data_IF_954971009644
#
_entry.id   IF_954971009644
#
_cell.length_a   1.000
_cell.length_b   1.000
_cell.length_c   1.000
_cell.angle_alpha   90.00
_cell.angle_beta   90.00
_cell.angle_gamma   90.00
#
_symmetry.space_group_name_H-M   'P 1'
#
loop_
_entity.id
_entity.type
_entity.pdbx_description
1 polymer ?
#
# COMPACT_ATOMS: atom_id res chain seq x y z
N UNK A 1 -22.41 0.75 12.39
CA UNK A 1 -21.67 0.47 12.99
C UNK A 1 -20.96 1.61 13.19
N UNK A 2 -20.57 2.22 14.09
CA UNK A 2 -19.63 3.98 14.79
C UNK A 2 -18.44 3.19 14.16
N UNK A 3 -17.96 4.39 13.39
CA UNK A 3 -16.52 3.92 12.58
C UNK A 3 -15.50 4.94 13.91
N UNK A 4 -15.29 4.01 14.74
CA UNK A 4 -14.48 3.70 15.87
C UNK A 4 -12.83 4.04 14.95
N UNK A 5 -12.60 6.18 14.82
CA UNK A 5 -11.11 6.49 14.40
C UNK A 5 -9.73 6.19 15.56
N UNK A 6 -9.00 6.18 15.06
CA UNK A 6 -7.86 6.29 15.98
C UNK A 6 -7.52 8.09 15.65
N UNK A 7 -7.12 8.98 16.61
CA UNK A 7 -6.75 10.08 16.40
C UNK A 7 -5.73 10.42 17.25
N UNK A 8 -4.78 11.07 16.94
CA UNK A 8 -3.22 11.70 17.36
C UNK A 8 -3.37 13.13 17.56
N UNK A 9 -3.38 13.57 18.79
CA UNK A 9 -3.00 14.82 19.47
C UNK A 9 -1.78 15.06 20.03
N UNK A 10 -1.28 16.03 19.42
CA UNK A 10 0.02 16.77 19.99
C UNK A 10 -0.47 18.08 20.99
N UNK A 11 0.10 17.57 22.17
CA UNK A 11 -0.15 18.93 23.07
C UNK A 11 1.47 19.47 23.63
N UNK A 12 1.36 20.36 24.54
CA UNK A 12 1.93 21.40 25.18
C UNK A 12 1.60 20.89 26.42
N UNK A 13 2.18 20.52 27.83
CA UNK A 13 1.64 20.25 28.94
C UNK A 13 3.01 20.64 29.93
N UNK A 14 2.44 20.15 31.36
CA UNK A 14 3.21 20.47 32.52
C UNK A 14 4.27 19.09 32.76
N UNK A 15 5.34 19.16 32.66
CA UNK A 15 5.83 17.69 33.03
C UNK A 15 5.59 17.42 34.44
N UNK A 16 4.42 16.79 34.46
CA UNK A 16 3.80 16.10 35.62
C UNK A 16 3.33 15.20 35.74
N UNK A 17 2.93 13.90 36.67
CA UNK A 17 1.58 12.62 36.56
C UNK A 17 0.56 13.32 36.76
N UNK A 18 0.31 14.25 37.27
CA UNK A 18 -0.72 14.79 37.81
C UNK A 18 -1.10 15.57 36.23
N UNK A 19 -0.50 16.44 35.65
CA UNK A 19 -0.93 16.65 33.95
C UNK A 19 -1.40 15.42 33.62
N UNK A 20 -0.89 14.06 33.44
CA UNK A 20 -0.68 12.83 32.67
C UNK A 20 -1.91 12.77 32.67
N UNK A 21 -2.53 12.33 34.34
CA UNK A 21 -3.61 11.48 34.86
C UNK A 21 -4.58 12.40 34.47
N UNK A 22 -4.62 14.01 34.75
CA UNK A 22 -5.78 14.46 34.39
C UNK A 22 -5.96 14.42 32.22
N UNK A 23 -4.95 14.76 31.96
CA UNK A 23 -5.37 14.44 30.41
C UNK A 23 -5.92 13.12 29.98
N UNK A 24 -5.53 11.99 30.30
CA UNK A 24 -6.17 10.66 30.32
C UNK A 24 -7.41 10.79 30.94
N UNK A 25 -7.87 11.46 32.05
CA UNK A 25 -9.61 11.26 32.51
C UNK A 25 -10.26 12.23 31.86
N UNK A 26 -9.41 13.76 31.04
CA UNK A 26 -10.12 14.22 30.27
C UNK A 26 -10.66 13.54 29.03
N UNK A 27 -9.73 12.86 28.14
CA UNK A 27 -9.81 11.75 27.12
C UNK A 27 -11.09 10.97 27.39
N UNK A 28 -11.27 10.45 28.08
CA UNK A 28 -11.67 9.10 28.99
C UNK A 28 -13.31 9.60 29.14
N UNK A 29 -13.41 10.56 29.91
CA UNK A 29 -14.78 11.58 30.18
C UNK A 29 -15.03 12.00 29.09
N UNK A 30 -14.44 12.08 27.62
CA UNK A 30 -14.93 12.74 26.55
C UNK A 30 -15.36 11.54 25.31
N UNK A 31 -15.50 10.28 25.90
CA UNK A 31 -15.36 9.02 25.20
C UNK A 31 -14.72 8.48 24.53
N UNK A 32 -13.22 8.94 24.66
CA UNK A 32 -12.11 8.88 24.03
C UNK A 32 -11.30 7.58 24.45
N UNK A 33 -10.58 6.45 24.29
CA UNK A 33 -9.85 5.60 24.82
C UNK A 33 -8.75 5.17 24.55
N UNK A 34 -7.45 5.69 25.67
CA UNK A 34 -6.49 6.23 25.57
C UNK A 34 -5.37 4.65 24.90
N UNK A 35 -4.84 4.92 23.72
CA UNK A 35 -4.21 3.65 22.80
C UNK A 35 -2.94 3.95 23.39
N UNK A 36 -2.07 5.26 22.92
CA UNK A 36 -0.78 5.40 23.53
C UNK A 36 -0.35 6.85 23.78
N UNK A 37 0.49 7.28 24.47
CA UNK A 37 1.14 8.07 24.85
C UNK A 37 2.41 8.29 25.02
N UNK A 38 3.34 9.47 23.98
CA UNK A 38 4.81 9.57 23.80
C UNK A 38 4.91 11.25 23.60
N UNK A 39 6.36 11.26 24.82
CA UNK A 39 7.09 12.45 24.76
C UNK A 39 7.73 12.90 23.73
N UNK A 40 7.56 13.74 22.80
CA UNK A 40 8.03 14.01 21.82
C UNK A 40 9.05 14.54 22.21
N UNK A 41 9.06 15.58 23.01
CA UNK A 41 10.05 16.54 23.44
C UNK A 41 10.24 17.03 25.15
N UNK A 42 11.29 17.40 25.69
CA UNK A 42 10.97 18.14 27.04
C UNK A 42 11.36 19.41 26.68
N UNK A 43 10.68 20.63 27.54
CA UNK A 43 11.10 22.02 27.38
C UNK A 43 11.39 22.06 28.82
N UNK A 44 12.10 23.37 29.64
CA UNK A 44 12.14 23.33 31.05
C UNK A 44 10.86 23.86 31.54
N UNK A 45 10.15 22.78 32.28
CA UNK A 45 8.75 22.28 33.37
C UNK A 45 7.96 22.28 32.02
N UNK A 46 7.73 22.03 30.85
CA UNK A 46 6.89 21.10 30.23
C UNK A 46 7.22 20.27 29.24
N UNK A 47 6.30 19.26 28.95
CA UNK A 47 6.29 18.26 27.67
C UNK A 47 5.49 18.45 26.27
N UNK A 48 6.18 17.97 25.30
CA UNK A 48 5.22 17.73 24.35
C UNK A 48 5.15 16.67 24.06
N UNK A 49 3.73 15.85 23.96
CA UNK A 49 3.33 14.32 23.87
C UNK A 49 2.64 14.19 22.78
N UNK A 50 2.37 13.38 21.91
CA UNK A 50 1.42 12.88 20.72
C UNK A 50 0.74 11.35 21.53
N UNK A 51 -0.15 11.35 21.85
CA UNK A 51 -1.49 11.16 22.29
C UNK A 51 -2.34 10.10 21.09
N UNK A 52 -2.25 9.29 21.48
CA UNK A 52 -3.37 8.24 20.00
C UNK A 52 -4.61 8.13 20.98
N UNK A 53 -5.76 8.51 20.66
CA UNK A 53 -6.93 8.25 21.23
C UNK A 53 -7.87 7.50 20.31
N UNK A 54 -8.74 6.42 19.88
CA UNK A 54 -9.46 5.53 19.67
C UNK A 54 -10.78 6.19 20.38
N UNK A 55 -11.47 6.78 19.50
CA UNK A 55 -13.10 7.73 19.42
C UNK A 55 -13.67 7.42 18.27
N UNK A 56 -15.17 7.59 18.77
CA UNK A 56 -16.33 7.94 17.82
C UNK A 56 -16.95 9.10 17.59
N UNK A 57 -15.96 9.86 18.76
CA UNK A 57 -16.02 11.50 18.37
C UNK A 57 -15.18 12.62 18.92
N UNK A 58 -14.10 12.64 17.32
CA UNK A 58 -12.98 13.28 17.20
C UNK A 58 -13.56 14.87 17.75
N UNK A 59 -13.83 15.10 17.70
CA UNK A 59 -14.16 16.70 18.15
C UNK A 59 -14.67 17.00 19.18
N UNK A 60 -15.16 15.91 20.19
CA UNK A 60 -15.92 15.70 21.35
C UNK A 60 -14.66 16.06 22.03
N UNK A 61 -13.60 14.75 22.04
CA UNK A 61 -12.31 14.77 22.50
C UNK A 61 -11.33 15.89 22.44
N UNK A 62 -11.15 16.36 21.41
CA UNK A 62 -10.25 17.70 21.31
C UNK A 62 -11.11 18.96 21.60
N UNK A 63 -12.39 19.10 21.69
CA UNK A 63 -12.85 20.31 22.31
C UNK A 63 -12.19 20.10 24.41
N UNK A 64 -12.82 18.70 24.79
CA UNK A 64 -12.77 18.30 26.08
C UNK A 64 -10.99 18.53 26.52
N UNK A 65 -9.85 18.21 25.67
CA UNK A 65 -8.53 18.28 25.70
C UNK A 65 -8.26 20.17 25.77
N UNK A 66 -9.02 20.69 24.57
CA UNK A 66 -8.04 22.53 24.24
C UNK A 66 -8.79 22.63 25.53
N UNK A 67 -9.81 22.76 26.45
CA UNK A 67 -10.33 23.17 27.41
C UNK A 67 -9.90 22.63 28.89
N UNK A 68 -8.69 21.32 28.80
CA UNK A 68 -8.29 21.49 29.81
C UNK A 68 -7.13 21.94 30.74
N UNK A 69 -6.88 22.43 31.79
CA UNK A 69 -6.12 23.48 32.60
C UNK A 69 -4.28 22.82 31.98
N UNK A 70 -4.26 23.74 31.77
CA UNK A 70 -2.38 24.14 31.68
C UNK A 70 -1.91 22.84 30.28
N UNK A 71 -3.12 22.42 29.45
CA UNK A 71 -2.54 21.75 28.43
C UNK A 71 -2.85 22.88 27.26
N UNK A 72 -2.33 22.99 26.13
CA UNK A 72 -2.41 23.21 24.94
C UNK A 72 -2.39 22.52 24.16
N UNK A 73 -3.26 22.14 22.86
CA UNK A 73 -3.34 21.09 22.10
C UNK A 73 -2.75 21.94 20.65
N UNK A 74 -1.56 21.60 20.08
CA UNK A 74 -0.19 21.97 19.02
C UNK A 74 -1.03 21.39 17.84
N UNK A 75 -1.65 20.68 17.76
CA UNK A 75 -1.84 19.98 16.79
C UNK A 75 -3.02 18.29 16.36
N UNK A 76 -3.75 18.18 15.39
CA UNK A 76 -3.79 16.84 15.71
C UNK A 76 -4.16 16.73 14.41
N UNK A 77 -4.50 14.85 13.79
CA UNK A 77 -4.49 14.49 12.69
C UNK A 77 -4.83 13.02 13.13
N UNK A 78 -5.37 12.54 11.99
CA UNK A 78 -6.01 10.95 12.05
C UNK A 78 -4.72 10.21 12.05
N UNK A 79 -4.32 8.88 13.11
CA UNK A 79 -3.43 8.47 13.00
C UNK A 79 -2.95 7.64 12.08
N UNK A 80 -3.90 7.27 11.08
CA UNK A 80 -3.39 6.25 10.13
C UNK A 80 -2.56 6.74 9.45
N UNK A 81 -2.64 8.23 9.12
CA UNK A 81 -1.31 9.13 8.12
C UNK A 81 0.19 8.79 8.72
N UNK A 82 -0.17 8.87 10.14
CA UNK A 82 1.46 8.23 10.78
C UNK A 82 2.07 7.64 10.35
N UNK A 83 1.18 6.08 10.19
CA UNK A 83 1.52 4.97 9.89
C UNK A 83 1.45 4.45 8.75
N UNK A 84 1.10 5.59 7.51
CA UNK A 84 1.69 5.42 6.32
C UNK A 84 2.68 6.64 5.96
N UNK A 85 3.16 7.33 6.44
CA UNK A 85 4.36 8.00 6.39
C UNK A 85 5.64 7.50 5.87
N UNK A 86 5.65 7.66 4.43
CA UNK A 86 6.88 6.63 3.79
C UNK A 86 6.39 5.79 3.11
N UNK A 87 4.86 5.32 3.06
CA UNK A 87 4.29 4.15 1.98
C UNK A 87 4.17 3.17 2.82
N UNK A 88 3.72 1.94 2.31
CA UNK A 88 3.39 0.44 2.94
C UNK A 88 4.28 -0.15 2.32
N UNK A 89 5.05 -0.27 1.38
CA UNK A 89 5.97 -0.48 0.23
C UNK A 89 7.63 -0.29 0.59
N UNK A 90 8.75 -0.99 0.33
CA UNK A 90 9.96 -0.93 -0.11
C UNK A 90 10.22 -2.26 -0.64
N UNK A 91 11.47 -1.74 -1.64
CA UNK A 91 12.24 -3.14 -2.31
C UNK A 91 13.52 -3.81 -1.32
N UNK A 92 13.15 -4.65 -1.72
CA UNK A 92 14.71 -5.44 -1.32
C UNK A 92 15.02 -6.16 -2.03
N UNK A 93 16.96 -6.10 -2.45
CA UNK A 93 17.36 -7.31 -3.28
C UNK A 93 17.21 -8.81 -2.91
N UNK A 94 17.41 -9.34 -4.41
CA UNK A 94 16.65 -11.10 -3.56
C UNK A 94 18.67 -11.39 -3.99
N UNK A 95 19.18 -10.42 -4.55
CA UNK A 95 20.85 -11.18 -4.88
C UNK A 95 21.95 -10.06 -3.57
N UNK A 96 22.39 -10.80 -2.92
CA UNK A 96 23.59 -10.27 -2.17
C UNK A 96 24.30 -9.75 -2.73
N UNK A 97 25.09 -8.30 -2.42
CA UNK A 97 25.77 -8.02 -3.20
C UNK A 97 26.83 -7.24 -2.02
N UNK A 98 28.20 -8.18 -1.77
CA UNK A 98 29.25 -8.17 -0.68
C UNK A 98 30.66 -8.69 -1.23
N UNK A 99 30.95 -9.20 -2.57
CA UNK A 99 31.98 -9.70 -3.60
C UNK A 99 31.96 -8.70 -4.49
N UNK A 100 32.76 -8.23 -5.12
CA UNK A 100 33.06 -7.97 -6.64
C UNK A 100 32.26 -8.62 -7.23
N UNK A 101 32.36 -10.25 -7.51
CA UNK A 101 32.31 -11.32 -8.36
C UNK A 101 30.48 -11.54 -8.31
N UNK A 102 29.98 -10.21 -7.27
CA UNK A 102 28.40 -10.73 -7.39
C UNK A 102 27.83 -9.62 -7.94
N UNK A 103 28.57 -8.14 -8.00
CA UNK A 103 28.36 -7.25 -8.88
C UNK A 103 28.72 -7.74 -10.26
N UNK A 104 29.44 -8.68 -11.09
CA UNK A 104 29.69 -9.23 -12.02
C UNK A 104 28.83 -10.01 -12.62
N UNK A 105 27.99 -10.61 -11.65
CA UNK A 105 27.04 -11.29 -12.16
C UNK A 105 25.76 -10.90 -12.00
N UNK A 106 25.45 -9.85 -11.00
CA UNK A 106 24.24 -9.27 -11.05
C UNK A 106 24.22 -8.00 -12.02
N UNK A 107 25.46 -7.22 -12.62
CA UNK A 107 25.52 -6.52 -13.49
C UNK A 107 26.26 -6.78 -14.67
N UNK A 108 26.99 -5.96 -15.14
CA UNK A 108 28.07 -6.00 -16.55
C UNK A 108 28.87 -6.47 -15.86
N UNK A 109 29.89 -7.56 -16.52
CA UNK A 109 28.89 -7.54 -17.88
C UNK A 109 28.34 -9.43 -18.03
N UNK A 110 27.86 -9.92 -16.50
CA UNK A 110 27.03 -10.75 -16.43
C UNK A 110 25.51 -10.76 -16.65
N UNK A 111 25.02 -9.67 -16.59
CA UNK A 111 23.87 -8.86 -16.97
C UNK A 111 23.08 -9.07 -18.38
N UNK A 112 24.36 -9.12 -19.43
CA UNK A 112 24.69 -8.95 -20.51
C UNK A 112 24.12 -10.79 -21.04
N UNK A 113 24.52 -11.80 -20.33
CA UNK A 113 24.15 -12.98 -21.06
C UNK A 113 23.03 -13.15 -20.79
N UNK A 114 22.01 -13.04 -19.16
CA UNK A 114 20.87 -12.85 -19.11
C UNK A 114 19.80 -12.03 -20.19
N UNK A 115 20.31 -11.17 -20.61
CA UNK A 115 19.55 -10.44 -21.86
C UNK A 115 19.73 -11.04 -23.02
N UNK A 116 20.67 -11.62 -23.15
CA UNK A 116 20.82 -12.36 -24.53
C UNK A 116 20.05 -13.59 -24.47
N UNK A 117 19.67 -14.50 -23.42
CA UNK A 117 18.99 -15.84 -23.20
C UNK A 117 17.82 -15.52 -23.26
N UNK A 118 16.96 -14.19 -22.76
CA UNK A 118 15.83 -13.78 -22.67
C UNK A 118 15.23 -13.38 -24.48
N UNK A 119 16.73 -12.68 -25.12
CA UNK A 119 16.34 -12.32 -26.49
C UNK A 119 16.24 -13.37 -27.52
N UNK A 120 16.84 -14.31 -27.25
CA UNK A 120 16.73 -15.68 -27.96
C UNK A 120 15.22 -16.52 -27.58
N UNK A 121 15.33 -16.84 -26.42
CA UNK A 121 13.81 -17.03 -26.25
C UNK A 121 13.19 -16.30 -24.62
N UNK A 122 11.67 -15.22 -25.11
CA UNK A 122 11.45 -14.37 -24.70
C UNK A 122 10.67 -14.89 -23.20
N UNK A 123 10.68 -16.79 -23.03
CA UNK A 123 10.03 -17.03 -22.17
C UNK A 123 10.70 -17.49 -20.66
N UNK A 124 12.28 -17.35 -21.01
CA UNK A 124 13.53 -16.95 -20.15
C UNK A 124 13.23 -16.15 -19.09
N UNK A 125 12.17 -14.66 -19.71
CA UNK A 125 11.47 -13.59 -18.68
C UNK A 125 10.81 -13.94 -17.62
N UNK A 126 10.52 -15.42 -17.79
CA UNK A 126 9.87 -15.82 -16.23
C UNK A 126 10.55 -16.83 -15.53
N UNK A 127 11.66 -17.12 -15.77
CA UNK A 127 12.84 -17.67 -14.91
C UNK A 127 13.97 -17.04 -14.25
N UNK A 128 14.81 -16.04 -15.44
CA UNK A 128 15.47 -14.75 -15.21
C UNK A 128 15.43 -13.80 -14.36
N UNK A 129 13.89 -13.34 -13.85
CA UNK A 129 13.73 -12.23 -13.57
C UNK A 129 12.62 -12.13 -12.38
N UNK A 130 11.79 -11.34 -12.25
CA UNK A 130 10.94 -11.16 -10.92
C UNK A 130 9.26 -11.53 -12.09
N UNK A 131 9.51 -11.62 -12.63
CA UNK A 131 8.29 -11.61 -13.71
C UNK A 131 7.13 -12.73 -13.20
N UNK A 132 8.28 -13.97 -12.77
CA UNK A 132 7.08 -15.29 -12.07
C UNK A 132 6.67 -14.80 -10.98
N UNK A 133 6.97 -13.96 -10.23
CA UNK A 133 6.54 -13.55 -9.06
C UNK A 133 6.04 -11.82 -8.91
N UNK A 134 5.54 -11.28 -9.62
CA UNK A 134 5.20 -10.06 -9.79
C UNK A 134 4.21 -9.98 -10.42
N UNK A 135 2.86 -8.60 -9.56
CA UNK A 135 1.83 -8.11 -9.89
C UNK A 135 1.96 -6.97 -10.34
N UNK A 136 1.18 -6.11 -11.58
CA UNK A 136 0.60 -5.03 -11.64
C UNK A 136 -0.82 -4.61 -10.58
N UNK A 137 -0.70 -3.61 -9.89
CA UNK A 137 -2.13 -3.31 -9.14
C UNK A 137 -1.94 -1.69 -10.06
N UNK A 138 -3.38 -1.59 -10.41
CA UNK A 138 -3.11 -0.67 -11.74
C UNK A 138 -5.21 -0.08 -11.10
N UNK A 139 -5.01 1.31 -10.58
CA UNK A 139 -6.76 2.14 -10.93
C UNK A 139 -6.61 3.28 -11.07
N UNK A 140 -7.67 3.56 -11.24
CA UNK A 140 -7.64 5.15 -11.82
C UNK A 140 -7.94 5.95 -10.75
N UNK A 141 -8.87 5.38 -9.87
CA UNK A 141 -9.48 6.09 -8.39
C UNK A 141 -10.95 6.47 -8.96
N UNK A 142 -11.52 6.18 -9.66
CA UNK A 142 -12.72 6.11 -10.56
C UNK A 142 -13.65 5.90 -9.13
N UNK A 143 -13.21 4.89 -8.53
CA UNK A 143 -14.51 4.18 -7.45
C UNK A 143 -13.68 3.70 -5.73
N UNK A 144 -13.05 4.63 -5.07
CA UNK A 144 -12.54 4.03 -4.11
C UNK A 144 -13.23 3.70 -2.87
N UNK A 145 -12.88 2.60 -2.71
CA UNK A 145 -14.11 1.99 -1.09
C UNK A 145 -14.00 3.08 -0.12
N UNK A 146 -14.92 3.40 0.62
CA UNK A 146 -15.56 4.65 1.59
C UNK A 146 -14.66 6.46 1.18
N UNK A 147 -14.41 6.05 -0.23
CA UNK A 147 -13.28 7.67 -0.47
C UNK A 147 -14.50 7.97 -1.81
N UNK A 148 -15.04 7.13 -2.86
CA UNK A 148 -15.59 7.24 -3.78
C UNK A 148 -14.48 7.54 -5.33
N UNK A 149 -14.57 8.44 -6.01
CA UNK A 149 -14.28 9.24 -7.21
C UNK A 149 -12.86 10.37 -6.62
N UNK A 150 -11.81 9.40 -6.60
CA UNK A 150 -10.66 10.43 -6.12
C UNK A 150 -9.52 10.80 -6.87
N UNK A 151 -9.50 9.67 -8.40
CA UNK A 151 -8.70 9.91 -9.20
C UNK A 151 -7.51 9.07 -8.80
N UNK A 152 -6.18 8.98 -9.81
CA UNK A 152 -5.53 7.91 -9.83
C UNK A 152 -4.06 8.21 -8.62
N UNK A 153 -3.79 9.34 -8.65
CA UNK A 153 -2.70 9.51 -7.29
C UNK A 153 -3.35 9.37 -6.08
N UNK A 154 -4.80 10.04 -6.00
CA UNK A 154 -5.86 9.59 -4.23
C UNK A 154 -5.56 8.20 -4.10
N UNK A 155 -5.65 7.46 -5.16
CA UNK A 155 -5.85 6.00 -5.01
C UNK A 155 -4.80 5.05 -4.41
N UNK A 156 -3.55 5.65 -4.89
CA UNK A 156 -2.13 4.95 -3.93
C UNK A 156 -2.10 4.06 -2.79
N UNK A 157 -2.71 4.84 -1.59
CA UNK A 157 -2.57 4.24 -0.30
C UNK A 157 -3.33 2.88 -0.79
N UNK A 158 -4.84 3.01 -1.70
CA UNK A 158 -5.65 1.67 -1.51
C UNK A 158 -4.43 0.14 -2.42
N UNK A 159 -3.99 0.94 -3.38
CA UNK A 159 -3.05 -0.23 -4.53
C UNK A 159 -1.94 -0.65 -3.69
N UNK A 160 -1.06 1.05 -2.76
CA UNK A 160 -0.11 0.12 -1.78
C UNK A 160 -0.74 -0.90 -0.82
N UNK A 161 -1.72 -0.75 0.25
CA UNK A 161 -2.59 -2.00 0.60
C UNK A 161 -2.72 -3.37 0.09
N UNK A 162 -3.27 -3.16 -1.60
CA UNK A 162 -3.36 -4.38 -2.07
C UNK A 162 -1.83 -5.04 -1.98
N UNK A 163 -0.78 -4.43 -2.54
CA UNK A 163 0.26 -4.83 -2.68
C UNK A 163 1.03 -5.29 -0.93
N UNK A 164 0.79 -4.58 0.06
CA UNK A 164 1.07 -5.06 1.59
C UNK A 164 0.36 -6.57 1.26
N UNK A 165 -0.90 -6.75 0.85
CA UNK A 165 -1.70 -7.86 1.64
C UNK A 165 -1.21 -9.06 0.60
N UNK A 166 -0.55 -8.93 -0.55
CA UNK A 166 -0.30 -10.03 -1.79
C UNK A 166 1.14 -10.39 -1.13
N UNK A 167 1.61 -9.23 -0.46
CA UNK A 167 3.25 -9.78 0.11
C UNK A 167 3.32 -10.50 1.25
N UNK A 168 2.80 -10.40 1.94
CA UNK A 168 2.26 -11.15 3.50
C UNK A 168 1.46 -12.29 3.50
N UNK A 169 0.46 -11.89 2.86
CA UNK A 169 -0.18 -13.56 2.46
C UNK A 169 0.01 -14.43 1.14
N UNK A 170 0.67 -14.55 0.66
CA UNK A 170 1.23 -14.81 -0.98
C UNK A 170 2.75 -14.90 -0.96
N UNK A 171 3.34 -13.74 -0.31
CA UNK A 171 4.85 -13.58 -0.77
C UNK A 171 5.06 -12.96 -2.16
N UNK A 172 3.92 -12.46 -2.68
CA UNK A 172 3.88 -11.95 -4.65
C UNK A 172 4.17 -10.23 -4.22
N UNK A 173 5.74 -10.37 -5.00
CA UNK A 173 5.62 -9.02 -5.06
C UNK A 173 4.45 -7.90 -6.24
N UNK A 174 3.87 -7.45 -5.55
CA UNK A 174 2.78 -6.28 -6.69
C UNK A 174 3.17 -4.97 -6.02
N UNK A 175 2.81 -4.53 -7.23
CA UNK A 175 3.72 -2.88 -7.44
C UNK A 175 2.20 -1.75 -7.89
N UNK A 176 2.50 -1.00 -7.09
CA UNK A 176 0.84 -0.01 -7.61
C UNK A 176 1.09 0.77 -8.39
N UNK A 177 0.44 1.14 -9.64
CA UNK A 177 0.82 1.64 -10.43
C UNK A 177 -0.74 2.28 -10.76
N UNK A 178 -1.15 3.19 -10.38
CA UNK A 178 -2.45 3.71 -10.12
C UNK A 178 -2.02 4.96 -11.90
N UNK A 179 -3.14 4.84 -13.11
CA UNK A 179 -2.66 5.43 -13.97
C UNK A 179 -4.30 6.40 -13.91
N UNK A 180 -3.49 7.88 -14.44
CA UNK A 180 -4.32 9.17 -14.78
C UNK A 180 -4.75 8.80 -16.19
N UNK A 181 -6.14 8.29 -16.34
CA UNK A 181 -6.32 8.38 -17.66
C UNK A 181 -8.15 8.33 -17.74
N UNK A 182 -9.03 9.00 -18.54
CA UNK A 182 -10.45 9.05 -18.54
C UNK A 182 -10.90 7.96 -19.83
N UNK A 183 -10.32 7.50 -20.70
CA UNK A 183 -10.22 7.04 -21.44
C UNK A 183 -9.94 5.41 -21.46
N UNK A 184 -10.30 4.58 -21.68
CA UNK A 184 -10.29 2.96 -21.77
C UNK A 184 -9.41 2.14 -22.45
N UNK A 185 -9.54 2.98 -23.40
CA UNK A 185 -8.21 2.18 -24.76
C UNK A 185 -6.76 3.19 -24.42
N UNK A 186 -6.60 4.32 -23.85
CA UNK A 186 -5.80 4.42 -22.54
C UNK A 186 -5.23 3.90 -22.24
N UNK A 187 -5.83 3.66 -21.17
CA UNK A 187 -5.32 3.00 -19.69
C UNK A 187 -5.24 1.77 -20.41
N UNK A 188 -5.87 0.75 -20.95
CA UNK A 188 -5.71 -0.34 -21.63
C UNK A 188 -3.99 -0.44 -22.18
N UNK A 189 -3.73 1.12 -23.36
CA UNK A 189 -2.84 0.72 -23.93
C UNK A 189 -1.57 0.89 -23.00
N UNK A 190 -1.58 2.16 -21.79
CA UNK A 190 -0.47 1.97 -20.92
C UNK A 190 -0.24 0.59 -19.98
N UNK A 191 -1.26 -0.07 -19.76
CA UNK A 191 -1.23 -1.73 -18.85
C UNK A 191 -0.34 -2.49 -19.80
N UNK A 192 -0.70 -2.55 -21.14
CA UNK A 192 -0.12 -3.21 -22.20
C UNK A 192 1.34 -3.34 -22.26
N UNK A 193 1.59 -1.72 -22.42
CA UNK A 193 2.94 -1.22 -22.63
C UNK A 193 3.76 -1.43 -21.21
N UNK A 194 3.14 -1.58 -20.01
CA UNK A 194 3.68 -1.62 -19.06
C UNK A 194 4.26 -3.27 -18.58
N UNK A 195 3.30 -4.13 -19.36
CA UNK A 195 2.89 -5.70 -18.80
C UNK A 195 4.18 -6.15 -18.67
N UNK A 196 5.12 -6.18 -19.50
CA UNK A 196 6.40 -7.17 -19.66
C UNK A 196 7.24 -7.64 -18.45
N UNK A 197 7.10 -6.51 -17.43
CA UNK A 197 7.14 -6.80 -16.19
C UNK A 197 6.77 -7.77 -15.44
N UNK A 198 5.10 -8.14 -15.40
CA UNK A 198 4.56 -8.50 -14.62
C UNK A 198 3.95 -10.34 -15.07
N UNK A 199 4.00 -10.76 -13.83
CA UNK A 199 2.66 -12.20 -13.89
C UNK A 199 1.34 -11.80 -13.94
N UNK A 200 0.60 -11.10 -14.11
CA UNK A 200 -0.70 -10.67 -13.68
C UNK A 200 -0.88 -9.41 -13.70
N UNK A 201 -2.32 -8.69 -13.81
CA UNK A 201 -2.35 -7.31 -13.60
C UNK A 201 -3.81 -7.69 -12.97
N UNK A 202 -3.91 -6.81 -12.17
CA UNK A 202 -4.80 -6.55 -10.58
C UNK A 202 -5.66 -5.27 -10.89
N UNK A 203 -6.84 -5.13 -10.79
CA UNK A 203 -7.77 -3.95 -11.09
C UNK A 203 -8.08 -3.55 -9.66
N UNK A 204 -8.16 -2.62 -9.35
CA UNK A 204 -8.91 -2.12 -8.38
C UNK A 204 -9.35 -0.66 -8.08
N UNK A 205 -9.90 -0.26 -7.50
CA UNK A 205 -10.32 1.61 -7.35
C UNK A 205 -11.04 1.80 -8.19
N UNK A 206 -11.83 0.97 -8.97
CA UNK A 206 -12.12 1.40 -10.34
C UNK A 206 -13.77 0.91 -10.09
N UNK A 207 -14.37 1.83 -10.79
CA UNK A 207 -16.09 1.76 -10.66
C UNK A 207 -16.43 0.23 -11.56
N UNK A 208 -17.46 -0.46 -11.41
CA UNK A 208 -17.66 -1.50 -11.94
C UNK A 208 -17.82 -1.48 -13.30
N UNK A 209 -18.26 -0.45 -13.97
CA UNK A 209 -18.62 -0.76 -15.64
C UNK A 209 -17.31 -0.56 -16.11
N UNK A 210 -16.26 0.36 -15.62
CA UNK A 210 -14.80 0.79 -16.25
C UNK A 210 -14.18 -0.38 -15.94
N UNK A 211 -13.73 -0.91 -14.95
CA UNK A 211 -12.97 -1.67 -14.25
C UNK A 211 -13.56 -2.97 -15.57
N UNK A 212 -15.11 -3.47 -15.23
CA UNK A 212 -15.44 -4.92 -16.38
C UNK A 212 -14.95 -4.62 -17.41
N UNK A 213 -14.96 -3.47 -18.05
CA UNK A 213 -14.19 -3.21 -19.69
C UNK A 213 -12.79 -3.01 -19.97
N UNK A 214 -12.09 -2.41 -18.95
CA UNK A 214 -10.65 -2.55 -18.57
C UNK A 214 -10.26 -4.16 -18.66
N UNK A 215 -10.94 -5.04 -17.98
CA UNK A 215 -10.40 -6.30 -17.56
C UNK A 215 -10.57 -6.75 -19.10
N UNK A 216 -11.90 -6.93 -19.43
CA UNK A 216 -12.49 -7.23 -21.30
C UNK A 216 -11.12 -7.06 -22.06
N UNK A 217 -10.96 -5.70 -22.08
CA UNK A 217 -9.70 -5.37 -23.27
C UNK A 217 -8.52 -6.15 -22.59
N UNK A 218 -7.95 -5.87 -21.23
CA UNK A 218 -6.74 -6.20 -21.20
C UNK A 218 -6.63 -7.61 -21.77
N UNK A 219 -7.70 -8.75 -21.37
CA UNK A 219 -7.96 -10.06 -21.57
C UNK A 219 -7.81 -10.66 -23.08
N UNK A 220 -7.91 -9.54 -24.01
CA UNK A 220 -8.03 -9.73 -25.58
C UNK A 220 -6.56 -9.23 -25.99
N UNK A 221 -5.51 -8.58 -25.06
CA UNK A 221 -4.05 -7.99 -25.05
C UNK A 221 -3.60 -8.91 -24.72
N UNK A 222 -3.16 -9.37 -23.37
CA UNK A 222 -2.47 -10.34 -22.61
C UNK A 222 -2.85 -11.71 -22.49
N UNK A 223 -1.36 -12.20 -23.06
CA UNK A 223 -1.51 -13.71 -21.96
C UNK A 223 -1.60 -14.31 -21.07
N UNK A 224 -1.62 -12.94 -20.06
CA UNK A 224 -1.21 -13.21 -18.28
C UNK A 224 -2.59 -13.07 -17.56
N UNK A 225 -2.73 -13.27 -16.70
CA UNK A 225 -3.75 -13.50 -15.87
C UNK A 225 -4.15 -12.10 -15.35
N UNK A 226 -5.38 -11.27 -15.70
CA UNK A 226 -6.01 -10.26 -15.68
C UNK A 226 -7.13 -10.42 -14.52
N UNK A 227 -7.00 -9.87 -13.42
CA UNK A 227 -8.37 -10.04 -12.69
C UNK A 227 -8.92 -8.41 -11.83
N UNK A 228 -10.15 -8.01 -11.93
CA UNK A 228 -10.51 -7.18 -11.04
C UNK A 228 -10.53 -8.17 -9.63
N UNK A 229 -10.55 -6.69 -8.02
CA UNK A 229 -10.64 -7.49 -7.24
C UNK A 229 -11.89 -6.64 -6.27
N UNK A 230 -12.50 -7.24 -5.51
CA UNK A 230 -13.36 -6.48 -4.03
C UNK A 230 -12.34 -6.46 -3.27
N UNK A 231 -12.40 -6.24 -2.09
CA UNK A 231 -11.69 -6.36 -0.73
C UNK A 231 -11.27 -7.90 -0.88
N UNK A 232 -9.77 -6.96 -0.30
CA UNK A 232 -8.01 -8.30 -0.23
C UNK A 232 -8.52 -9.59 0.55
N UNK A 233 -8.90 -9.91 0.59
CA UNK A 233 -8.72 -11.39 1.51
C UNK A 233 -8.26 -12.46 1.59
N UNK A 234 -7.74 -13.29 2.45
CA UNK A 234 -7.10 -14.38 2.11
C UNK A 234 -7.07 -15.44 1.19
N UNK A 235 -8.30 -15.48 0.88
CA UNK A 235 -9.00 -16.09 -0.59
C UNK A 235 -8.22 -15.70 -2.06
N UNK A 236 -7.78 -14.38 -1.88
CA UNK A 236 -7.55 -13.40 -2.55
C UNK A 236 -5.85 -13.82 -3.04
N UNK A 237 -5.22 -13.91 -2.03
CA UNK A 237 -3.63 -14.07 -2.45
C UNK A 237 -3.73 -15.75 -2.46
N UNK A 238 -4.34 -17.06 -2.47
CA UNK A 238 -4.36 -18.03 -3.06
C UNK A 238 -4.30 -18.39 -4.29
N UNK A 239 -5.64 -17.11 -4.92
CA UNK A 239 -6.18 -17.42 -6.31
C UNK A 239 -4.89 -16.98 -7.40
N UNK A 240 -4.18 -16.13 -6.55
CA UNK A 240 -2.73 -15.48 -7.48
C UNK A 240 -1.80 -16.31 -7.89
N UNK A 241 -1.65 -17.30 -6.39
CA UNK A 241 -0.50 -17.96 -6.66
C UNK A 241 -0.85 -19.39 -7.86
N UNK A 242 -2.04 -19.61 -8.00
CA UNK A 242 -2.55 -20.49 -8.87
C UNK A 242 -2.52 -20.26 -10.26
N UNK A 243 -2.94 -18.94 -10.68
CA UNK A 243 -2.62 -18.55 -11.96
C UNK A 243 -2.10 -18.49 -12.59
N UNK A 244 -1.02 -17.45 -11.77
CA UNK A 244 0.41 -17.61 -12.39
C UNK A 244 0.95 -18.82 -12.33
N UNK A 245 1.01 -19.95 -11.61
CA UNK A 245 1.47 -21.04 -11.95
C UNK A 245 0.70 -21.86 -13.41
N UNK A 246 -0.57 -21.65 -13.21
CA UNK A 246 -0.94 -22.03 -14.57
C UNK A 246 -0.91 -21.20 -15.83
N UNK A 247 -0.48 -19.64 -15.82
CA UNK A 247 0.21 -18.85 -16.67
C UNK A 247 1.41 -19.06 -17.39
N UNK A 248 2.35 -19.70 -16.34
CA UNK A 248 3.65 -20.45 -16.21
C UNK A 248 3.59 -21.63 -17.26
N UNK A 249 2.83 -22.97 -16.99
CA UNK A 249 2.87 -24.31 -17.41
C UNK A 249 2.60 -24.28 -18.91
N UNK A 250 1.81 -22.88 -18.90
CA UNK A 250 1.28 -22.51 -20.51
C UNK A 250 2.57 -22.06 -21.70
N UNK A 251 3.30 -21.46 -20.69
CA UNK A 251 4.19 -21.00 -21.58
C UNK A 251 6.10 -21.85 -21.30
N UNK A 252 5.60 -23.25 -21.02
CA UNK A 252 6.56 -24.39 -21.04
C UNK A 252 6.26 -25.31 -22.51
N UNK A 253 6.70 -25.25 -23.98
CA UNK A 253 6.53 -26.02 -24.39
C UNK A 253 7.10 -27.19 -24.03
N UNK A 254 6.69 -28.48 -24.23
CA UNK A 254 6.79 -30.10 -24.08
C UNK A 254 8.46 -30.27 -24.25
N UNK A 255 9.01 -30.43 -23.05
CA UNK A 255 10.73 -30.60 -23.02
C UNK A 255 10.88 -32.38 -24.01
#
# INVERSE_FOLDING_TARGET
MSDSTTLTIRTTMPASSEALGALTTTIADAGGTLVSSTVVAQRRGQEIRDTRVLTDSGDAVLAAVAAADGVTVDRHWPSVLEGRAGGALGMRTSVPLTQREDLSMAYTPGVARVCMAIHDDFDQAWTYTIKANSIMVVSDGSDVPGAGAVGAEPSLPLCESVALLLREQAGIDAFPLPIDSESTDDLVNAVVKCSSVFAGIHLTGMSAERGDAVEAALKEHLDIPVKRGGEADPAFAGLWRASIQTARTTAEPDR
#
